data_IF_569935283186
#
_entry.id   IF_569935283186
#
_cell.length_a   1.000
_cell.length_b   1.000
_cell.length_c   1.000
_cell.angle_alpha   90.00
_cell.angle_beta   90.00
_cell.angle_gamma   90.00
#
_symmetry.space_group_name_H-M   'P 1'
#
loop_
_entity.id
_entity.type
_entity.pdbx_description
1 polymer ?
#
# COMPACT_ATOMS: atom_id res chain seq x y z
N UNK A 1 8.25 25.10 7.73
CA UNK A 1 8.29 24.37 6.32
C UNK A 1 6.96 23.68 6.31
N UNK A 2 6.15 23.67 6.03
CA UNK A 2 4.83 22.42 5.94
C UNK A 2 5.19 21.51 4.85
N UNK A 3 5.80 20.58 4.73
CA UNK A 3 6.30 19.29 4.10
C UNK A 3 4.64 18.92 3.07
N UNK A 4 4.84 18.63 1.81
CA UNK A 4 3.96 18.69 0.85
C UNK A 4 3.31 17.29 1.39
N UNK A 5 2.29 17.19 1.42
CA UNK A 5 1.64 15.83 1.63
C UNK A 5 1.02 15.85 0.09
N UNK A 6 2.21 14.76 -0.66
CA UNK A 6 1.77 14.61 -1.88
C UNK A 6 0.49 13.54 -1.56
N UNK A 7 -0.82 13.87 -2.17
CA UNK A 7 -2.23 13.09 -2.44
C UNK A 7 -2.14 12.46 -3.88
N UNK A 8 -2.61 10.82 -3.92
CA UNK A 8 -2.46 10.15 -4.96
C UNK A 8 -3.17 10.48 -5.99
N UNK A 9 -3.23 11.93 -6.68
CA UNK A 9 -4.04 12.00 -7.72
C UNK A 9 -3.06 13.12 -8.96
N UNK A 10 -1.89 13.11 -8.61
CA UNK A 10 -1.17 14.15 -9.32
C UNK A 10 -0.10 12.70 -10.35
N UNK A 11 -0.09 12.64 -11.59
CA UNK A 11 0.50 11.62 -12.45
C UNK A 11 1.97 10.93 -12.08
N UNK A 12 2.60 11.63 -10.81
CA UNK A 12 3.84 11.01 -10.49
C UNK A 12 3.27 9.76 -9.17
N UNK A 13 4.56 9.23 -9.57
CA UNK A 13 4.31 7.98 -8.60
C UNK A 13 4.81 8.39 -7.07
N UNK A 14 3.61 8.27 -6.48
CA UNK A 14 3.12 8.40 -4.96
C UNK A 14 3.73 7.58 -3.80
N UNK A 15 5.16 6.82 -4.44
CA UNK A 15 6.00 5.57 -3.96
C UNK A 15 6.85 6.40 -3.26
N UNK A 16 7.15 6.54 -1.91
CA UNK A 16 8.40 6.43 -1.47
C UNK A 16 9.48 5.97 -2.60
N UNK A 17 10.85 6.02 -3.12
CA UNK A 17 11.91 6.04 -3.78
C UNK A 17 12.24 4.41 -3.34
N UNK A 18 11.63 3.84 -2.63
CA UNK A 18 12.15 2.66 -1.54
C UNK A 18 10.85 1.37 -2.10
N UNK A 19 9.87 1.52 -2.94
CA UNK A 19 8.85 0.79 -3.24
C UNK A 19 8.44 1.07 -4.79
N UNK A 20 9.16 -0.06 -5.11
CA UNK A 20 8.78 -0.20 -7.03
C UNK A 20 7.68 -1.71 -7.27
N UNK A 21 6.55 -1.16 -8.04
CA UNK A 21 5.72 -2.38 -8.71
C UNK A 21 6.36 -2.67 -9.41
N UNK A 22 6.66 -4.04 -9.24
CA UNK A 22 6.94 -5.47 -10.17
C UNK A 22 6.06 -6.23 -10.58
N UNK A 23 4.53 -5.94 -10.54
CA UNK A 23 3.59 -6.69 -11.33
C UNK A 23 2.68 -5.91 -12.52
N UNK A 24 2.66 -5.90 -13.67
CA UNK A 24 1.42 -4.98 -14.62
C UNK A 24 0.14 -5.04 -14.01
N UNK A 25 0.13 -5.68 -13.26
CA UNK A 25 -1.59 -5.26 -12.28
C UNK A 25 -1.19 -4.26 -11.22
N UNK A 26 -0.50 -3.97 -10.58
CA UNK A 26 0.31 -2.99 -9.88
C UNK A 26 -0.51 -3.64 -8.05
N UNK A 27 -0.22 -5.12 -7.88
CA UNK A 27 -0.62 -5.46 -6.75
C UNK A 27 0.76 -6.06 -6.15
N UNK A 28 1.96 -6.45 -6.82
CA UNK A 28 3.26 -7.04 -5.91
C UNK A 28 4.24 -6.05 -6.32
N UNK A 29 4.72 -5.17 -5.02
CA UNK A 29 6.02 -3.98 -4.59
C UNK A 29 7.01 -4.68 -4.24
N UNK A 30 8.27 -3.95 -4.69
CA UNK A 30 9.43 -4.54 -3.70
C UNK A 30 10.49 -3.17 -3.68
N UNK A 31 11.25 -3.37 -2.76
CA UNK A 31 11.85 -2.18 -2.22
C UNK A 31 12.60 -2.27 -0.85
N UNK A 32 13.06 -1.58 -0.35
CA UNK A 32 13.95 -1.51 0.70
C UNK A 32 13.48 -0.72 1.67
N UNK A 33 13.26 -1.24 3.02
CA UNK A 33 12.78 -0.14 4.89
C UNK A 33 13.92 -0.07 5.46
N UNK A 34 13.96 0.70 6.47
CA UNK A 34 14.86 1.34 7.25
C UNK A 34 14.01 0.39 8.49
N UNK A 35 14.68 0.28 9.65
CA UNK A 35 14.31 0.57 11.22
C UNK A 35 12.53 1.01 11.74
N UNK A 36 12.85 2.18 11.45
CA UNK A 36 12.04 3.38 12.16
C UNK A 36 10.84 4.04 10.85
N UNK A 37 10.66 3.02 10.08
CA UNK A 37 9.75 3.15 8.60
C UNK A 37 8.45 2.19 9.11
N UNK A 38 7.45 2.65 8.72
CA UNK A 38 5.91 2.17 8.99
C UNK A 38 5.67 1.88 6.95
N UNK A 39 5.16 1.12 6.70
CA UNK A 39 4.33 0.51 5.30
C UNK A 39 2.70 0.97 5.98
N UNK A 40 2.32 1.92 4.64
CA UNK A 40 1.07 2.46 5.21
C UNK A 40 0.29 2.94 3.77
N UNK A 41 -0.87 1.54 3.31
CA UNK A 41 -1.52 1.45 1.63
C UNK A 41 -3.06 2.20 2.23
N UNK A 42 -2.75 2.78 0.94
CA UNK A 42 -4.17 3.87 1.19
C UNK A 42 -5.35 3.29 0.37
N UNK A 43 -5.66 2.15 0.97
CA UNK A 43 -6.83 2.49 0.14
C UNK A 43 -7.41 1.04 1.67
N UNK A 44 -9.13 1.29 2.13
CA UNK A 44 -9.20 0.62 3.29
C UNK A 44 -8.54 -0.85 3.74
N UNK A 45 -8.78 -0.55 4.75
CA UNK A 45 -7.96 -1.75 5.55
C UNK A 45 -8.45 -2.99 4.72
N UNK A 46 -7.73 -4.07 4.47
CA UNK A 46 -7.93 -5.48 4.01
C UNK A 46 -6.64 -6.48 4.68
N UNK A 47 -6.92 -7.57 4.80
CA UNK A 47 -6.33 -8.48 5.64
C UNK A 47 -5.50 -9.34 4.07
N UNK A 48 -6.17 -8.73 2.53
CA UNK A 48 -5.87 -9.03 1.33
C UNK A 48 -4.24 -8.63 1.35
N UNK A 49 -3.94 -7.68 2.11
CA UNK A 49 -2.41 -6.95 2.24
C UNK A 49 -2.12 -7.87 2.46
N UNK A 50 -0.31 -8.39 2.19
CA UNK A 50 0.67 -8.94 2.86
C UNK A 50 1.73 -8.61 2.74
N UNK A 51 2.86 -7.97 4.10
CA UNK A 51 3.83 -7.71 3.45
C UNK A 51 4.66 -8.93 3.97
N UNK A 52 5.78 -9.07 3.63
CA UNK A 52 7.58 -9.58 4.06
C UNK A 52 8.42 -8.75 3.98
N UNK A 53 9.45 -8.60 5.20
CA UNK A 53 10.23 -8.49 5.01
C UNK A 53 11.30 -9.38 5.70
N UNK A 54 13.04 -9.41 4.85
CA UNK A 54 13.26 -10.65 4.73
C UNK A 54 12.49 -12.12 4.96
N UNK A 55 11.55 -12.02 4.00
CA UNK A 55 10.79 -13.59 4.06
C UNK A 55 10.24 -13.45 5.89
N UNK A 56 10.17 -12.90 6.49
CA UNK A 56 9.36 -12.25 8.06
C UNK A 56 8.09 -11.89 7.32
N UNK A 57 6.92 -12.32 7.74
CA UNK A 57 5.41 -12.12 7.66
C UNK A 57 5.22 -11.08 8.33
N UNK A 58 4.53 -9.71 8.57
CA UNK A 58 3.93 -8.94 8.90
C UNK A 58 2.21 -8.93 9.24
N UNK A 59 1.74 -8.75 10.02
CA UNK A 59 0.09 -9.12 10.07
C UNK A 59 -0.07 -7.71 9.69
N UNK A 60 -1.16 -7.25 8.65
CA UNK A 60 -2.20 -6.24 8.64
C UNK A 60 -2.38 -5.56 10.11
N UNK A 61 -2.95 -4.25 10.27
CA UNK A 61 -3.19 -3.66 11.12
C UNK A 61 -4.43 -2.50 10.22
N UNK A 62 -5.48 -1.81 11.50
CA UNK A 62 -5.84 -1.12 10.83
C UNK A 62 -5.05 0.13 11.22
N UNK A 63 -4.41 1.26 10.57
CA UNK A 63 -3.95 1.99 10.51
C UNK A 63 -4.67 3.97 10.08
N UNK A 64 -4.70 4.76 10.82
CA UNK A 64 -5.42 6.33 10.69
C UNK A 64 -6.70 5.59 10.67
N UNK A 65 -7.25 5.56 11.54
CA UNK A 65 -8.43 4.91 11.06
C UNK A 65 -9.09 4.23 9.89
N UNK A 66 -8.47 4.50 8.35
CA UNK A 66 -8.99 3.64 7.48
C UNK A 66 -8.39 3.18 6.81
N UNK A 67 -6.75 3.12 6.94
CA UNK A 67 -5.90 2.53 6.01
C UNK A 67 -5.42 1.12 6.28
N UNK A 68 -4.77 0.33 5.73
CA UNK A 68 -3.92 -0.69 6.19
C UNK A 68 -2.60 -0.60 6.16
N UNK A 69 -2.01 -0.51 7.70
CA UNK A 69 -0.55 -0.42 8.55
C UNK A 69 0.14 -1.63 8.60
N UNK A 70 0.99 -1.95 8.16
CA UNK A 70 2.16 -2.56 8.58
C UNK A 70 3.31 -1.87 9.21
N UNK A 71 3.50 -2.60 10.58
CA UNK A 71 4.70 -2.13 11.30
C UNK A 71 5.92 -2.86 11.68
N UNK A 72 6.88 -2.99 10.61
CA UNK A 72 8.04 -4.06 10.49
C UNK A 72 8.93 -3.47 11.84
N UNK A 73 9.73 -4.33 12.44
CA UNK A 73 10.25 -3.93 13.54
C UNK A 73 11.94 -4.13 12.97
N UNK A 74 11.86 -4.33 11.67
CA UNK A 74 13.48 -4.95 10.80
C UNK A 74 13.59 -4.16 9.66
N UNK A 75 14.84 -3.95 9.47
CA UNK A 75 15.33 -3.75 8.25
C UNK A 75 15.09 -4.72 7.08
N UNK A 76 15.04 -4.40 5.87
CA UNK A 76 15.29 -5.03 4.63
C UNK A 76 14.76 -5.10 3.38
N UNK A 77 14.73 -5.78 2.47
CA UNK A 77 14.02 -5.90 1.30
C UNK A 77 12.60 -6.34 1.63
N UNK A 78 11.91 -5.11 1.42
CA UNK A 78 10.27 -5.59 1.51
C UNK A 78 9.71 -6.67 0.46
N UNK A 79 8.37 -7.12 0.00
CA UNK A 79 7.77 -7.78 -0.71
C UNK A 79 6.27 -7.34 0.01
N UNK A 80 5.72 -6.63 -0.91
CA UNK A 80 4.39 -6.31 -0.39
C UNK A 80 3.37 -6.86 -1.63
N UNK A 81 2.34 -7.30 -1.12
CA UNK A 81 1.81 -8.24 -2.19
C UNK A 81 0.24 -8.30 -1.72
N UNK A 82 -0.95 -7.86 -2.58
CA UNK A 82 -2.25 -7.65 -2.32
C UNK A 82 -2.99 -9.04 -3.61
N UNK A 83 -3.12 -10.13 -2.33
CA UNK A 83 -3.63 -11.43 -2.60
C UNK A 83 -5.18 -11.12 -2.96
N UNK A 84 -6.03 -11.36 -4.53
CA UNK A 84 -7.28 -11.27 -4.46
C UNK A 84 -7.85 -12.80 -4.60
N UNK A 85 -8.50 -13.72 -3.59
CA UNK A 85 -9.62 -14.45 -4.01
C UNK A 85 -9.57 -14.44 -5.22
N UNK A 86 -9.66 -15.32 -6.32
CA UNK A 86 -10.10 -15.19 -8.29
C UNK A 86 -10.81 -15.02 -8.02
N UNK A 87 -12.26 -14.52 -7.52
CA UNK A 87 -13.39 -14.66 -7.95
C UNK A 87 -14.03 -13.08 -7.01
N UNK A 88 -13.47 -12.32 -6.79
CA UNK A 88 -13.79 -10.92 -6.42
C UNK A 88 -13.00 -9.40 -7.13
N UNK A 89 -13.35 -9.24 -8.72
CA UNK A 89 -13.45 -7.70 -9.18
C UNK A 89 -14.14 -7.39 -8.79
N UNK A 90 -14.28 -6.61 -7.51
CA UNK A 90 -15.17 -4.99 -7.46
C UNK A 90 -14.88 -4.06 -8.36
N UNK A 91 -15.70 -3.33 -9.14
CA UNK A 91 -15.33 -2.12 -9.84
C UNK A 91 -15.49 -1.36 -8.47
N UNK A 92 -14.60 -0.92 -8.01
CA UNK A 92 -15.02 0.99 -7.58
C UNK A 92 -15.21 1.49 -8.54
N UNK A 93 -16.35 1.64 -9.31
CA UNK A 93 -16.72 3.04 -10.15
C UNK A 93 -17.12 3.97 -9.30
N UNK A 94 -16.16 5.00 -8.51
CA UNK A 94 -16.64 6.02 -7.82
C UNK A 94 -17.86 6.50 -8.67
N UNK A 95 -19.30 6.70 -7.96
CA UNK A 95 -20.43 7.04 -8.67
C UNK A 95 -20.04 8.67 -7.89
N UNK A 96 -19.19 9.88 -8.32
CA UNK A 96 -19.47 10.90 -8.05
C UNK A 96 -19.22 11.45 -9.32
N UNK A 97 -19.97 13.20 -9.77
CA UNK A 97 -21.09 12.86 -9.81
C UNK A 97 -21.28 14.48 -10.79
N UNK A 98 -22.74 14.09 -11.35
CA UNK A 98 -23.32 15.23 -12.10
C UNK A 98 -24.75 15.13 -11.80
N UNK A 99 -24.66 16.27 -10.85
CA UNK A 99 -25.85 17.12 -10.83
C UNK A 99 -25.98 17.70 -11.79
N UNK A 100 -27.63 17.47 -12.42
CA UNK A 100 -28.09 18.99 -13.51
C UNK A 100 -30.03 18.82 -13.29
#
# INVERSE_FOLDING_TARGET
>A
MRGVSNYASTSESPFIEGLQAISINRRHYQGTIGTDQEVYVAFPFSKQWKLEVNNVAFEPEIALDWATGFSPKSNGTIDLRYSTSGTQRLQLLSKLSSGL
#
